data_IF_147602080693
#
_entry.id   IF_147602080693
#
_cell.length_a   1.000
_cell.length_b   1.000
_cell.length_c   1.000
_cell.angle_alpha   90.00
_cell.angle_beta   90.00
_cell.angle_gamma   90.00
#
_symmetry.space_group_name_H-M   'P 1'
#
loop_
_entity.id
_entity.type
_entity.pdbx_description
1 polymer ?
#
# COMPACT_ATOMS: atom_id res chain seq x y z
N UNK A 1 4.06 3.52 2.17
CA UNK A 1 4.01 3.17 4.09
C UNK A 1 2.11 2.29 3.78
N UNK A 2 1.67 1.33 4.11
CA UNK A 2 0.52 0.96 3.95
C UNK A 2 -0.20 0.57 5.47
N UNK A 3 -0.82 1.13 6.13
CA UNK A 3 -1.26 1.02 7.48
C UNK A 3 -2.35 0.67 7.57
N UNK A 4 -2.83 -0.61 7.84
CA UNK A 4 -4.04 -0.51 8.31
C UNK A 4 -4.54 -0.35 9.95
N UNK A 5 -5.62 -0.21 10.07
CA UNK A 5 -6.34 0.33 11.42
C UNK A 5 -7.74 0.23 11.54
N UNK A 6 -8.28 -0.17 12.72
CA UNK A 6 -9.44 -0.50 13.63
C UNK A 6 -10.34 1.04 12.72
N UNK A 7 -9.83 2.33 13.27
CA UNK A 7 -9.63 3.77 13.46
C UNK A 7 -8.90 4.36 12.75
N UNK A 8 -9.39 4.31 11.64
CA UNK A 8 -8.63 5.45 10.87
C UNK A 8 -8.00 6.78 10.95
N UNK A 9 -9.38 7.45 11.86
CA UNK A 9 -9.01 8.73 12.11
C UNK A 9 -8.30 8.64 13.23
N UNK A 10 -8.28 8.18 14.03
CA UNK A 10 -7.49 7.79 14.99
C UNK A 10 -6.33 7.39 14.99
N UNK A 11 -5.83 6.62 14.33
CA UNK A 11 -4.40 6.94 13.68
C UNK A 11 -3.67 7.70 12.99
N UNK A 12 -4.63 8.12 12.18
CA UNK A 12 -4.28 9.26 11.38
C UNK A 12 -3.71 10.55 12.08
N UNK A 13 -4.42 10.48 12.93
CA UNK A 13 -4.04 11.74 13.80
C UNK A 13 -2.88 11.72 14.03
N UNK A 14 -2.59 10.28 15.18
CA UNK A 14 -1.46 10.09 16.22
C UNK A 14 -0.54 10.02 14.90
N UNK A 15 -0.06 9.34 13.88
CA UNK A 15 0.69 9.42 12.96
C UNK A 15 0.99 10.69 12.75
N UNK A 16 0.12 12.07 12.25
CA UNK A 16 0.14 13.34 11.85
C UNK A 16 1.33 13.54 13.22
N UNK A 17 0.96 13.62 14.11
CA UNK A 17 1.55 14.14 15.22
C UNK A 17 3.16 13.74 15.31
N UNK A 18 3.45 12.07 15.26
CA UNK A 18 4.71 11.57 15.46
C UNK A 18 5.60 12.19 14.27
N UNK A 19 4.75 12.45 13.06
CA UNK A 19 5.92 12.65 11.88
C UNK A 19 5.64 14.14 11.49
N UNK A 20 5.10 15.00 12.41
CA UNK A 20 4.96 16.28 12.13
C UNK A 20 4.35 17.50 10.81
N UNK A 21 3.56 16.18 10.26
CA UNK A 21 2.57 16.64 9.29
C UNK A 21 1.87 17.15 9.76
N UNK A 22 0.83 18.36 8.63
CA UNK A 22 -0.35 18.79 8.96
C UNK A 22 -1.15 18.38 7.65
N UNK A 23 -0.47 18.72 6.53
CA UNK A 23 -1.05 18.19 5.16
C UNK A 23 -1.69 16.95 5.08
N UNK A 24 -2.73 16.65 5.35
CA UNK A 24 -3.73 14.97 5.54
C UNK A 24 -4.43 14.87 4.48
N UNK A 25 -4.84 13.91 3.52
CA UNK A 25 -5.93 14.43 2.49
C UNK A 25 -6.59 12.88 2.50
N UNK A 26 -8.16 13.19 2.31
CA UNK A 26 -9.06 12.06 2.47
C UNK A 26 -8.90 11.20 1.53
N UNK A 27 -9.23 9.86 1.53
CA UNK A 27 -9.34 9.10 -0.04
C UNK A 27 -10.71 8.56 0.09
N UNK A 28 -11.82 9.61 -0.46
CA UNK A 28 -12.76 9.05 -0.33
C UNK A 28 -13.74 9.29 0.89
N UNK A 29 -14.04 7.49 1.40
CA UNK A 29 -14.53 7.18 2.59
C UNK A 29 -13.95 6.35 3.12
N UNK A 30 -12.45 5.86 2.46
CA UNK A 30 -11.95 4.56 2.71
C UNK A 30 -10.85 5.06 3.84
N UNK A 31 -10.26 5.88 4.22
CA UNK A 31 -9.25 6.41 4.93
C UNK A 31 -8.43 7.98 4.72
N UNK A 32 -7.12 7.57 4.92
CA UNK A 32 -5.90 8.75 4.81
C UNK A 32 -4.93 9.04 4.32
N UNK A 33 -4.18 9.77 3.51
CA UNK A 33 -2.85 9.96 3.16
C UNK A 33 -2.26 10.83 4.00
N UNK A 34 -1.27 10.69 4.65
CA UNK A 34 -0.26 11.67 5.15
C UNK A 34 0.99 11.61 4.08
N UNK A 35 1.24 12.99 3.16
CA UNK A 35 2.14 13.20 2.65
C UNK A 35 3.23 13.40 2.75
N UNK A 36 4.76 12.40 2.68
CA UNK A 36 6.14 12.29 4.12
C UNK A 36 6.95 12.76 2.42
N UNK A 37 8.55 13.13 3.08
CA UNK A 37 9.29 14.25 1.87
C UNK A 37 9.47 12.82 1.14
N UNK A 38 9.30 11.65 1.29
CA UNK A 38 9.67 10.58 0.07
C UNK A 38 8.21 9.62 0.39
N UNK A 39 7.56 9.74 -0.40
CA UNK A 39 6.36 8.74 -0.75
C UNK A 39 5.05 9.51 0.57
N UNK A 40 4.18 8.30 1.01
CA UNK A 40 2.70 8.77 1.64
C UNK A 40 2.91 7.43 2.56
N UNK A 41 1.85 8.00 3.70
CA UNK A 41 1.52 7.11 4.46
C UNK A 41 0.04 6.46 3.90
N UNK A 42 -0.63 6.07 3.90
CA UNK A 42 -1.99 5.76 3.75
C UNK A 42 -1.99 4.77 4.96
N UNK A 43 -3.56 5.21 5.20
CA UNK A 43 -4.00 4.85 6.63
C UNK A 43 -5.56 4.46 6.18
N UNK A 44 -5.89 3.30 6.34
CA UNK A 44 -7.61 2.42 6.41
C UNK A 44 -7.76 1.58 7.24
N UNK A 45 -9.30 0.96 7.26
CA UNK A 45 -9.20 -0.03 7.39
C UNK A 45 -8.68 -1.72 6.59
N UNK A 46 -8.80 -2.47 7.15
CA UNK A 46 -8.38 -3.79 6.16
C UNK A 46 -8.77 -4.22 5.20
N UNK A 47 -10.76 -3.85 5.24
CA UNK A 47 -11.54 -3.96 4.19
C UNK A 47 -10.88 -2.86 2.95
N UNK A 48 -10.76 -1.92 3.46
CA UNK A 48 -10.65 -0.51 2.29
C UNK A 48 -9.54 -1.12 1.56
N UNK A 49 -8.54 -1.40 2.42
CA UNK A 49 -7.12 -1.97 1.84
C UNK A 49 -7.32 -3.09 0.60
N UNK A 50 -7.91 -3.93 1.41
CA UNK A 50 -8.30 -5.19 0.65
C UNK A 50 -8.89 -4.47 -1.59
N UNK A 51 -10.05 -3.96 -1.10
CA UNK A 51 -10.23 -3.50 -1.74
C UNK A 51 -9.90 -2.30 -2.89
N UNK A 52 -8.58 -1.70 -2.63
CA UNK A 52 -7.89 -0.99 -3.20
C UNK A 52 -6.66 -1.72 -3.55
N UNK A 53 -6.53 -2.69 -2.89
CA UNK A 53 -4.95 -3.52 -3.51
C UNK A 53 -5.66 -4.65 -4.55
N UNK A 54 -7.05 -5.06 -4.55
CA UNK A 54 -7.53 -6.22 -4.92
C UNK A 54 -6.95 -7.24 -4.67
N UNK A 55 -6.87 -7.64 -3.03
CA UNK A 55 -6.49 -8.43 -2.63
C UNK A 55 -6.85 -8.84 -1.05
N UNK A 56 -7.10 -10.17 -0.67
CA UNK A 56 -7.51 -10.59 0.56
C UNK A 56 -5.79 -10.98 1.37
N UNK A 57 -5.08 -10.78 1.60
CA UNK A 57 -3.98 -10.57 1.80
C UNK A 57 -3.77 -10.33 2.96
N UNK A 58 -4.50 -9.18 2.93
CA UNK A 58 -4.24 -8.28 4.32
C UNK A 58 -5.52 -8.82 5.49
N UNK A 59 -4.28 -9.60 6.37
CA UNK A 59 -5.43 -10.48 7.27
C UNK A 59 -5.25 -9.63 8.70
N UNK A 60 -3.91 -8.51 8.71
CA UNK A 60 -3.37 -7.65 10.05
C UNK A 60 -4.45 -6.48 10.46
N UNK A 61 -4.54 -7.26 11.13
CA UNK A 61 -5.82 -5.62 11.98
C UNK A 61 -4.43 -4.88 13.28
N UNK A 62 -4.34 -3.82 12.48
CA UNK A 62 -2.99 -2.66 13.01
C UNK A 62 -2.24 -2.62 12.55
N UNK A 63 -1.22 -1.89 12.40
CA UNK A 63 0.01 -1.46 12.18
C UNK A 63 0.25 -1.65 10.92
N UNK A 64 1.57 -1.68 10.42
CA UNK A 64 2.20 -1.65 9.12
C UNK A 64 1.68 -3.14 8.39
N UNK A 65 0.96 -2.89 7.41
CA UNK A 65 0.49 -3.89 6.52
C UNK A 65 1.39 -3.83 5.01
N UNK A 66 2.16 -3.24 4.94
CA UNK A 66 2.58 -3.47 3.70
C UNK A 66 3.31 -2.60 3.14
N UNK A 67 4.22 -2.61 1.60
CA UNK A 67 5.09 -1.20 1.01
C UNK A 67 4.27 -1.38 -0.36
N UNK A 68 4.06 -0.47 -0.96
CA UNK A 68 3.56 0.23 -2.22
C UNK A 68 4.50 0.76 -3.27
N UNK A 69 4.95 -0.15 -4.40
CA UNK A 69 5.90 0.78 -5.31
C UNK A 69 5.86 0.58 -6.59
N UNK A 70 6.39 1.53 -7.34
CA UNK A 70 6.27 1.59 -8.60
C UNK A 70 7.24 0.62 -9.40
N UNK A 71 6.90 0.14 -10.59
CA UNK A 71 7.69 -0.27 -11.70
C UNK A 71 7.53 -0.01 -12.72
N UNK A 72 7.91 0.76 -13.72
CA UNK A 72 8.18 0.90 -14.97
C UNK A 72 8.08 0.19 -15.94
N UNK A 73 8.81 -1.26 -15.50
CA UNK A 73 8.53 -2.36 -16.13
C UNK A 73 8.43 -3.50 -15.46
N UNK A 74 6.66 -3.74 -15.37
CA UNK A 74 6.02 -4.88 -14.70
C UNK A 74 6.41 -6.25 -15.12
N UNK A 75 6.29 -6.50 -16.17
CA UNK A 75 6.90 -7.72 -16.57
C UNK A 75 8.60 -8.02 -15.94
N UNK A 76 9.63 -7.14 -16.07
CA UNK A 76 10.78 -7.36 -15.71
C UNK A 76 10.88 -7.65 -14.39
N UNK A 77 10.18 -6.49 -13.61
CA UNK A 77 10.13 -7.16 -12.06
C UNK A 77 9.08 -8.24 -11.98
N UNK A 78 8.40 -8.89 -12.25
CA UNK A 78 7.56 -10.03 -12.22
C UNK A 78 8.98 -11.32 -12.82
N UNK A 79 9.67 -11.23 -13.90
CA UNK A 79 10.89 -11.94 -14.32
C UNK A 79 11.81 -11.97 -13.20
N UNK A 80 12.31 -10.94 -12.23
CA UNK A 80 13.06 -11.03 -11.16
C UNK A 80 12.63 -11.60 -10.22
N UNK A 81 11.11 -11.76 -9.65
CA UNK A 81 11.35 -12.41 -8.93
C UNK A 81 10.80 -13.91 -9.06
N UNK A 82 10.32 -14.35 -10.19
CA UNK A 82 10.70 -15.49 -10.49
C UNK A 82 12.07 -16.14 -10.61
N UNK A 83 12.94 -15.13 -11.01
CA UNK A 83 14.46 -16.12 -11.17
C UNK A 83 14.87 -15.59 -9.54
N UNK A 84 14.60 -14.96 -8.68
CA UNK A 84 15.09 -15.00 -7.39
C UNK A 84 14.20 -16.09 -6.67
N UNK A 85 13.18 -17.36 -7.37
CA UNK A 85 12.43 -18.29 -6.38
C UNK A 85 11.41 -17.52 -5.64
N UNK A 86 10.97 -16.13 -6.12
CA UNK A 86 10.20 -15.21 -4.80
C UNK A 86 8.84 -16.07 -5.11
N UNK A 87 8.09 -16.17 -4.11
CA UNK A 87 6.55 -16.56 -4.40
C UNK A 87 5.57 -15.06 -4.53
N UNK A 88 5.28 -14.68 -6.18
CA UNK A 88 4.81 -13.48 -6.30
C UNK A 88 3.39 -13.92 -6.62
N UNK A 89 2.75 -13.41 -6.83
CA UNK A 89 0.72 -13.46 -7.52
C UNK A 89 0.66 -12.18 -8.00
N UNK A 90 0.24 -12.47 -9.67
CA UNK A 90 -0.15 -11.66 -10.01
C UNK A 90 -1.68 -11.33 -9.88
N UNK A 91 -1.86 -10.28 -9.62
CA UNK A 91 -3.38 -10.09 -9.30
C UNK A 91 -4.03 -9.37 -10.38
N UNK A 92 -3.21 -8.31 -11.18
CA UNK A 92 -3.74 -7.72 -12.69
C UNK A 92 -2.87 -7.82 -13.13
N UNK A 93 -2.79 -7.33 -14.78
CA UNK A 93 -1.87 -7.32 -15.91
C UNK A 93 -1.12 -5.91 -15.30
N UNK A 94 -1.56 -5.14 -14.34
CA UNK A 94 -0.54 -3.57 -13.79
C UNK A 94 -0.28 -3.76 -12.38
N UNK A 95 -0.72 -4.95 -11.77
CA UNK A 95 -0.39 -5.16 -10.42
C UNK A 95 0.00 -6.90 -9.94
N UNK A 96 1.51 -6.18 -9.11
CA UNK A 96 2.23 -7.55 -8.50
C UNK A 96 1.80 -7.48 -7.02
N UNK A 97 1.60 -8.78 -6.60
CA UNK A 97 2.01 -8.72 -5.32
C UNK A 97 2.58 -9.76 -4.72
N UNK A 98 3.76 -9.15 -3.15
CA UNK A 98 4.45 -10.00 -2.81
C UNK A 98 3.92 -10.31 -1.50
N UNK A 99 3.36 -11.50 -0.85
CA UNK A 99 2.73 -11.97 0.38
C UNK A 99 4.13 -12.38 1.31
N UNK A 100 4.22 -11.90 2.67
CA UNK A 100 4.78 -12.16 3.47
C UNK A 100 3.77 -12.77 4.85
N UNK A 101 3.59 -13.25 5.11
CA UNK A 101 1.90 -13.82 6.06
C UNK A 101 2.92 -13.18 7.39
N UNK A 102 4.06 -13.53 7.79
CA UNK A 102 4.37 -13.12 9.01
C UNK A 102 5.24 -11.88 9.08
N UNK A 103 5.16 -10.99 7.57
CA UNK A 103 5.76 -9.65 7.88
C UNK A 103 5.22 -8.65 6.61
N UNK A 104 6.15 -8.14 6.60
CA UNK A 104 5.57 -6.67 6.00
C UNK A 104 5.03 -7.39 4.79
N UNK A 105 4.19 -7.37 3.85
CA UNK A 105 3.93 -7.59 2.45
C UNK A 105 4.26 -6.39 1.34
N UNK A 106 4.54 -6.75 0.10
CA UNK A 106 4.50 -6.04 -1.06
C UNK A 106 3.63 -5.56 -2.16
N UNK A 107 3.27 -4.47 -2.71
CA UNK A 107 2.73 -4.36 -4.00
C UNK A 107 3.27 -3.58 -5.04
N UNK A 108 3.31 -4.23 -6.45
CA UNK A 108 3.92 -3.42 -7.34
C UNK A 108 2.94 -3.19 -8.36
N UNK A 109 2.90 -1.57 -8.66
CA UNK A 109 2.20 -1.28 -8.95
C UNK A 109 3.04 -0.90 -10.86
N UNK A 110 2.40 -1.02 -12.03
CA UNK A 110 2.89 -0.39 -13.19
C UNK A 110 2.24 1.03 -13.25
N UNK A 111 3.91 1.82 -13.58
CA UNK A 111 3.77 3.12 -14.06
C UNK A 111 4.95 4.17 -13.40
N UNK A 112 4.73 4.97 -13.80
CA UNK A 112 6.17 5.94 -14.01
C UNK A 112 6.02 7.12 -12.95
N UNK A 113 4.62 7.32 -11.98
CA UNK A 113 4.51 8.14 -10.67
C UNK A 113 3.55 7.77 -10.46
N UNK A 114 3.08 8.57 -9.47
CA UNK A 114 2.18 8.02 -8.56
C UNK A 114 0.44 8.13 -8.71
N UNK A 115 0.30 8.42 -9.85
CA UNK A 115 -1.16 8.68 -10.18
C UNK A 115 -1.39 7.28 -10.52
N UNK A 116 -1.27 6.38 -10.65
CA UNK A 116 -1.44 5.00 -11.00
C UNK A 116 -1.89 4.16 -9.57
N UNK A 117 -1.66 5.07 -8.25
CA UNK A 117 -1.87 4.11 -7.20
C UNK A 117 -3.59 4.31 -6.87
N UNK A 118 -4.10 3.66 -6.32
CA UNK A 118 -5.54 3.62 -6.32
C UNK A 118 -5.88 4.64 -5.20
N UNK A 119 -5.24 5.48 -3.72
CA UNK A 119 -5.36 6.31 -3.02
C UNK A 119 -5.01 7.98 -3.80
N UNK A 120 -4.84 7.56 -5.22
CA UNK A 120 -4.51 8.95 -5.84
C UNK A 120 -5.37 9.47 -6.53
N UNK A 121 -6.37 8.81 -6.70
CA UNK A 121 -7.24 8.84 -8.62
C UNK A 121 -8.20 9.69 -7.00
#
# INVERSE_FOLDING_TARGET
VIISAKDPDEATARYSWFSNKSSIKKIGDLGWKIPLDRGNLVICKSEALSSLLKSELLTVSGGIAGYAVLSDNISATAKFFSDKKLDYIKITNDLLALPCPQSISGWVFDGKDESVFPWNS
#
